data_IF_708696033322
#
_entry.id   IF_708696033322
#
_cell.length_a   1.000
_cell.length_b   1.000
_cell.length_c   1.000
_cell.angle_alpha   90.00
_cell.angle_beta   90.00
_cell.angle_gamma   90.00
#
_symmetry.space_group_name_H-M   'P 1'
#
loop_
_entity.id
_entity.type
_entity.pdbx_description
1 polymer ?
#
# COMPACT_ATOMS: atom_id res chain seq x y z
N UNK A 1 8.06 17.59 -50.84
CA UNK A 1 7.13 16.24 -50.32
C UNK A 1 6.90 16.77 -48.47
N UNK A 2 6.38 16.55 -48.04
CA UNK A 2 5.74 16.87 -46.47
C UNK A 2 5.95 15.49 -46.43
N UNK A 3 6.43 15.11 -44.83
CA UNK A 3 5.62 13.62 -43.87
C UNK A 3 6.59 12.87 -44.19
N UNK A 4 7.79 12.99 -42.79
CA UNK A 4 7.57 11.92 -42.04
C UNK A 4 7.84 11.91 -40.45
N UNK A 5 6.98 12.49 -39.79
CA UNK A 5 6.93 12.86 -38.34
C UNK A 5 6.63 11.21 -37.82
N UNK A 6 7.69 10.24 -37.49
CA UNK A 6 7.54 9.22 -37.12
C UNK A 6 7.13 9.50 -35.47
N UNK A 7 5.99 9.56 -35.16
CA UNK A 7 5.25 9.35 -33.69
C UNK A 7 5.75 8.46 -33.03
N UNK A 8 6.88 8.88 -32.34
CA UNK A 8 7.16 8.66 -31.11
C UNK A 8 6.29 8.60 -30.39
N UNK A 9 5.34 7.32 -29.97
CA UNK A 9 3.92 7.06 -29.26
C UNK A 9 4.68 6.03 -28.09
N UNK A 10 5.28 7.40 -27.52
CA UNK A 10 5.47 6.41 -25.99
C UNK A 10 4.13 5.94 -25.40
N UNK A 11 4.20 4.29 -25.78
CA UNK A 11 2.91 3.81 -25.55
C UNK A 11 2.82 4.08 -23.70
N UNK A 12 1.84 4.71 -23.30
CA UNK A 12 1.71 5.18 -22.31
C UNK A 12 0.89 3.58 -21.71
N UNK A 13 1.68 2.39 -21.22
CA UNK A 13 0.36 1.67 -20.83
C UNK A 13 -0.47 2.19 -19.91
N UNK A 14 -1.51 1.72 -19.78
CA UNK A 14 -2.85 2.14 -19.51
C UNK A 14 -2.62 1.57 -18.19
N UNK A 15 -2.79 2.30 -17.08
CA UNK A 15 -2.82 2.56 -15.37
C UNK A 15 -4.09 2.49 -15.12
N UNK A 16 -4.66 1.44 -14.37
CA UNK A 16 -5.91 2.25 -13.66
C UNK A 16 -5.71 2.05 -12.16
N UNK A 17 -6.26 3.23 -11.73
CA UNK A 17 -5.80 2.93 -9.87
C UNK A 17 -6.87 4.19 -9.26
N UNK A 18 -6.79 3.69 -8.44
CA UNK A 18 -8.20 4.09 -7.32
C UNK A 18 -7.67 4.72 -5.94
N UNK A 19 -7.07 5.34 -5.85
CA UNK A 19 -6.44 6.45 -4.46
C UNK A 19 -7.25 7.24 -3.68
N UNK A 20 -6.71 7.05 -2.14
CA UNK A 20 -7.21 8.04 -1.33
C UNK A 20 -5.77 8.46 -0.81
N UNK A 21 -5.30 9.62 -0.06
CA UNK A 21 -4.84 10.15 0.65
C UNK A 21 -4.43 10.95 1.54
N UNK A 22 -3.76 10.85 2.78
CA UNK A 22 -3.96 11.90 3.83
C UNK A 22 -2.38 12.45 3.87
N UNK A 23 -2.43 13.67 3.92
CA UNK A 23 -1.37 14.32 3.93
C UNK A 23 -1.29 15.57 5.41
N UNK A 24 -0.58 14.61 6.24
CA UNK A 24 -0.44 15.52 7.39
C UNK A 24 -0.31 17.15 7.39
N UNK A 25 -0.63 17.87 8.47
CA UNK A 25 -0.04 19.67 7.66
C UNK A 25 0.73 19.64 8.82
N UNK A 26 1.95 20.88 8.94
CA UNK A 26 2.80 21.34 9.87
C UNK A 26 3.41 20.57 10.45
N UNK A 27 3.99 19.98 9.49
CA UNK A 27 5.47 19.19 9.52
C UNK A 27 4.81 17.68 10.66
N UNK A 28 3.90 17.59 10.84
CA UNK A 28 3.60 16.36 11.55
C UNK A 28 3.38 15.31 10.20
N UNK A 29 3.74 14.11 11.45
CA UNK A 29 4.21 12.95 10.23
C UNK A 29 3.69 11.49 11.10
N UNK A 30 3.16 10.65 10.20
CA UNK A 30 2.42 9.49 10.72
C UNK A 30 3.60 8.40 11.32
N UNK A 31 3.56 7.76 12.31
CA UNK A 31 4.72 7.17 12.86
C UNK A 31 4.32 5.43 13.36
N UNK A 32 2.86 5.27 13.26
CA UNK A 32 2.23 3.52 13.15
C UNK A 32 1.52 3.50 12.31
N UNK A 33 1.28 2.46 11.41
CA UNK A 33 0.37 2.23 10.19
C UNK A 33 -0.52 0.47 10.88
N UNK A 34 -1.50 0.17 10.83
CA UNK A 34 -1.56 -1.01 10.71
C UNK A 34 -3.54 -1.08 9.98
N UNK A 35 -3.72 -2.04 9.11
CA UNK A 35 -4.56 -2.76 8.54
C UNK A 35 -4.86 -4.07 8.13
N UNK A 36 -6.11 -4.71 8.34
CA UNK A 36 -5.87 -5.86 7.49
C UNK A 36 -6.47 -5.95 5.96
N UNK A 37 -6.27 -6.63 4.93
CA UNK A 37 -6.56 -6.54 3.60
C UNK A 37 -7.06 -7.84 3.68
N UNK A 38 -8.34 -8.21 3.10
CA UNK A 38 -8.95 -9.54 2.60
C UNK A 38 -8.47 -9.55 1.05
N UNK A 39 -7.77 -11.04 1.11
CA UNK A 39 -7.58 -11.45 -0.31
C UNK A 39 -8.74 -11.25 -1.05
N UNK A 40 -8.89 -10.30 -2.53
CA UNK A 40 -9.58 -10.46 -3.28
C UNK A 40 -9.71 -11.94 -4.10
N UNK A 41 -11.03 -11.87 -5.15
CA UNK A 41 -10.93 -12.69 -6.10
C UNK A 41 -9.78 -12.84 -7.04
N UNK A 42 -9.46 -13.81 -7.76
CA UNK A 42 -8.04 -13.74 -8.87
C UNK A 42 -8.47 -12.91 -9.68
N UNK A 43 -7.52 -12.08 -10.51
CA UNK A 43 -7.48 -11.67 -11.60
C UNK A 43 -8.45 -12.15 -12.76
N UNK A 44 -9.20 -11.35 -13.80
CA UNK A 44 -9.90 -12.36 -14.57
C UNK A 44 -9.37 -13.36 -15.44
N UNK A 45 -9.66 -14.02 -15.91
CA UNK A 45 -9.24 -15.55 -16.59
C UNK A 45 -8.85 -15.13 -17.83
N UNK A 46 -9.38 -13.58 -18.22
CA UNK A 46 -8.61 -12.94 -20.05
C UNK A 46 -7.40 -12.71 -19.66
N UNK A 47 -7.13 -11.92 -18.48
CA UNK A 47 -6.34 -11.21 -17.86
C UNK A 47 -4.93 -11.57 -18.00
N UNK A 48 -3.95 -11.29 -18.96
CA UNK A 48 -2.27 -12.39 -19.06
C UNK A 48 -0.91 -11.35 -18.60
N UNK A 49 -1.32 -10.07 -18.23
CA UNK A 49 -0.58 -8.95 -18.36
C UNK A 49 -1.01 -8.30 -16.56
N UNK A 50 0.30 -7.97 -16.06
CA UNK A 50 -0.13 -7.31 -15.12
C UNK A 50 1.57 -6.22 -15.32
N UNK A 51 1.97 -5.71 -13.74
CA UNK A 51 1.46 -5.84 -12.75
C UNK A 51 -0.20 -5.54 -12.15
N UNK A 52 -0.25 -6.11 -11.07
CA UNK A 52 -1.46 -5.74 -10.18
C UNK A 52 -0.89 -5.59 -8.91
N UNK A 53 -1.47 -4.36 -8.26
CA UNK A 53 -1.39 -4.05 -6.93
C UNK A 53 -2.37 -3.34 -5.93
N UNK A 54 -2.55 -4.06 -4.82
CA UNK A 54 -3.49 -3.26 -3.60
C UNK A 54 -2.41 -3.29 -2.30
N UNK A 55 -2.23 -1.78 -1.94
CA UNK A 55 -1.68 -1.49 -1.06
C UNK A 55 -2.50 -0.49 -0.06
N UNK A 56 -1.78 -0.29 1.14
CA UNK A 56 -2.01 0.93 1.95
C UNK A 56 -0.14 0.83 2.30
N UNK A 57 0.23 2.15 2.14
CA UNK A 57 1.53 2.47 2.90
C UNK A 57 1.71 4.03 3.25
N UNK A 58 2.75 4.34 4.09
CA UNK A 58 3.20 5.47 4.26
C UNK A 58 4.53 6.15 3.63
N UNK A 59 4.45 7.34 3.21
CA UNK A 59 5.34 8.11 2.14
C UNK A 59 6.08 9.32 2.36
N UNK A 60 7.33 9.70 2.64
CA UNK A 60 8.01 10.44 2.36
C UNK A 60 8.03 11.01 0.71
N UNK A 61 8.48 12.12 0.66
CA UNK A 61 8.49 12.61 -0.52
C UNK A 61 9.79 12.20 -1.45
N UNK A 62 8.76 11.26 -2.43
CA UNK A 62 9.83 10.29 -3.28
C UNK A 62 9.85 8.49 -2.61
N UNK A 63 9.72 8.70 -1.29
CA UNK A 63 9.91 7.35 -0.70
C UNK A 63 8.59 6.50 -0.06
N UNK A 64 8.70 5.02 -0.20
CA UNK A 64 7.27 4.48 0.73
C UNK A 64 8.17 3.48 1.24
N UNK A 65 7.12 3.11 2.53
CA UNK A 65 7.06 1.87 3.38
C UNK A 65 5.09 1.39 3.02
N UNK A 66 5.02 0.20 2.55
CA UNK A 66 3.93 -0.14 1.40
C UNK A 66 4.00 -1.82 1.51
N UNK A 67 3.65 -2.30 2.55
CA UNK A 67 3.09 -3.83 2.28
C UNK A 67 1.99 -3.76 1.10
N UNK A 68 2.49 -4.90 0.00
CA UNK A 68 1.46 -4.72 -1.33
C UNK A 68 0.98 -6.32 -1.87
N UNK A 69 0.10 -6.30 -1.72
CA UNK A 69 -0.71 -7.60 -2.59
C UNK A 69 -0.57 -7.59 -3.65
N UNK A 70 0.24 -8.21 -4.55
CA UNK A 70 0.66 -8.34 -5.61
C UNK A 70 0.48 -9.43 -6.52
N UNK A 71 0.06 -9.43 -8.10
CA UNK A 71 -0.12 -10.00 -8.85
C UNK A 71 0.74 -10.09 -9.67
N UNK A 72 0.87 -11.08 -11.00
CA UNK A 72 1.65 -11.16 -11.80
C UNK A 72 3.58 -10.33 -11.64
N UNK A 73 3.67 -10.38 -10.52
CA UNK A 73 5.36 -10.38 -10.08
C UNK A 73 5.82 -10.77 -9.12
N UNK A 74 6.91 -11.54 -8.80
CA UNK A 74 7.17 -12.66 -7.65
C UNK A 74 8.23 -11.80 -7.36
N UNK A 75 8.41 -12.11 -5.64
CA UNK A 75 9.54 -11.50 -4.89
C UNK A 75 10.30 -12.37 -5.11
N UNK A 76 11.51 -11.26 -5.69
CA UNK A 76 13.30 -11.91 -5.76
C UNK A 76 13.63 -12.25 -4.69
N UNK A 77 13.07 -12.24 -3.39
CA UNK A 77 13.45 -12.70 -2.36
C UNK A 77 12.96 -13.92 -1.74
N UNK A 78 12.32 -14.78 -3.04
CA UNK A 78 11.31 -16.06 -2.49
C UNK A 78 10.38 -15.66 -1.83
N UNK A 79 9.87 -17.08 -1.45
CA UNK A 79 8.26 -16.80 -0.59
C UNK A 79 8.64 -17.85 0.56
N UNK A 80 7.83 -16.91 1.95
CA UNK A 80 7.94 -17.89 3.28
C UNK A 80 7.38 -19.34 2.96
N UNK A 81 6.79 -19.24 2.20
CA UNK A 81 5.30 -20.69 2.22
C UNK A 81 5.41 -21.29 0.91
N UNK A 82 6.13 -21.59 0.12
CA UNK A 82 5.95 -22.18 -1.45
C UNK A 82 5.47 -23.05 -1.52
N UNK A 83 5.33 -23.57 -0.71
CA UNK A 83 4.29 -25.21 -0.80
C UNK A 83 3.25 -25.48 -0.43
N UNK A 84 2.38 -24.33 -0.45
CA UNK A 84 1.28 -24.30 -0.31
C UNK A 84 0.21 -25.01 -1.66
N UNK A 85 -1.26 -25.38 -0.86
CA UNK A 85 -1.89 -26.65 -1.64
C UNK A 85 -2.99 -25.73 -2.10
N UNK A 86 -3.35 -24.48 -1.84
CA UNK A 86 -3.94 -23.43 -2.56
C UNK A 86 -3.42 -22.91 -3.62
N UNK A 87 -4.76 -21.77 -4.41
CA UNK A 87 -3.67 -21.24 -5.66
C UNK A 87 -3.09 -20.30 -5.41
N UNK A 88 -1.82 -19.89 -5.85
CA UNK A 88 -0.65 -19.23 -5.71
C UNK A 88 -1.05 -17.96 -6.82
N UNK A 89 -2.53 -17.11 -6.01
CA UNK A 89 -2.32 -16.42 -6.97
C UNK A 89 -1.88 -14.49 -6.46
N UNK A 90 -2.46 -14.49 -4.88
CA UNK A 90 -1.97 -13.35 -4.75
C UNK A 90 -0.67 -13.42 -3.82
N UNK A 91 0.00 -12.72 -3.87
CA UNK A 91 1.15 -12.85 -2.81
C UNK A 91 1.54 -11.23 -2.25
N UNK A 92 1.68 -11.36 -0.72
CA UNK A 92 1.57 -10.15 0.10
C UNK A 92 3.11 -10.13 0.13
N UNK A 93 3.81 -8.55 0.20
CA UNK A 93 5.02 -8.37 -0.21
C UNK A 93 5.06 -7.37 0.86
N UNK A 94 6.25 -6.83 1.37
CA UNK A 94 6.63 -5.37 1.88
C UNK A 94 7.56 -4.71 1.18
N UNK A 95 7.00 -3.95 0.01
CA UNK A 95 8.02 -2.75 -0.19
C UNK A 95 8.76 -1.71 0.81
N UNK A 96 9.75 -1.15 0.57
CA UNK A 96 10.43 -0.08 0.70
C UNK A 96 11.37 0.84 -0.28
N UNK A 97 10.66 1.87 -0.72
CA UNK A 97 11.18 2.60 -1.73
C UNK A 97 11.82 3.74 -1.08
N UNK A 98 13.00 3.62 -1.87
CA UNK A 98 14.19 4.92 -0.94
C UNK A 98 13.27 6.44 -1.50
N UNK A 99 13.53 7.20 -0.83
CA UNK A 99 13.42 8.72 -1.13
C UNK A 99 14.10 9.18 -2.73
N UNK A 100 13.69 10.32 -2.77
CA UNK A 100 14.47 11.00 -4.30
C UNK A 100 16.02 11.30 -3.96
N UNK A 101 16.03 11.94 -2.78
CA UNK A 101 17.33 12.51 -2.53
C UNK A 101 18.05 11.60 -1.78
N UNK A 102 18.20 9.92 -1.88
CA UNK A 102 18.48 9.01 -1.46
C UNK A 102 19.46 8.57 -2.12
N UNK A 103 20.64 8.89 -2.53
CA UNK A 103 21.39 7.98 -4.04
C UNK A 103 22.26 7.08 -3.71
N UNK A 104 22.26 6.94 -2.35
CA UNK A 104 22.82 5.50 -2.13
C UNK A 104 22.10 4.63 -1.63
N UNK A 105 20.58 4.90 -1.41
CA UNK A 105 19.53 3.75 -1.08
C UNK A 105 19.55 2.35 -2.03
N UNK A 106 18.91 1.77 -1.83
CA UNK A 106 18.75 0.27 -2.71
C UNK A 106 17.29 -0.10 -2.21
N UNK A 107 16.07 0.19 -2.91
CA UNK A 107 14.68 -0.35 -2.75
C UNK A 107 14.68 -2.03 -2.45
N UNK A 108 13.66 -2.19 -1.46
CA UNK A 108 13.90 -3.47 -1.01
C UNK A 108 12.54 -4.42 -1.15
N UNK A 109 11.98 -5.21 -1.35
CA UNK A 109 11.28 -5.48 -1.45
C UNK A 109 11.73 -7.10 -0.32
N UNK A 110 10.65 -7.60 0.60
CA UNK A 110 10.73 -8.87 1.80
C UNK A 110 10.17 -9.84 0.13
N UNK A 111 10.73 -10.77 1.36
CA UNK A 111 10.20 -12.15 0.93
C UNK A 111 8.43 -12.06 0.58
N UNK A 112 7.76 -12.79 -0.03
CA UNK A 112 6.17 -12.80 -0.35
C UNK A 112 6.02 -13.79 0.41
N UNK A 113 4.44 -13.95 1.19
CA UNK A 113 3.87 -14.81 1.56
C UNK A 113 2.42 -14.68 0.51
N UNK A 114 2.37 -16.27 0.33
CA UNK A 114 1.10 -16.50 0.06
C UNK A 114 -0.09 -17.09 0.40
N UNK A 115 -1.37 -16.90 0.41
CA UNK A 115 -2.36 -16.50 1.01
C UNK A 115 -3.49 -17.18 0.24
N UNK A 116 -4.75 -17.87 0.39
CA UNK A 116 -5.92 -17.67 -0.12
C UNK A 116 -7.02 -17.20 -0.68
N UNK A 117 -7.67 -17.75 -1.32
CA UNK A 117 -9.02 -16.23 -1.14
C UNK A 117 -9.64 -15.90 -0.25
N UNK A 118 -9.91 -14.96 0.02
CA UNK A 118 -10.82 -14.40 1.59
C UNK A 118 -9.96 -14.86 2.43
N UNK A 119 -8.56 -14.74 2.70
CA UNK A 119 -7.69 -15.00 4.08
C UNK A 119 -7.67 -13.42 3.90
N UNK A 120 -7.48 -13.45 5.15
CA UNK A 120 -7.74 -11.89 6.03
C UNK A 120 -5.99 -12.01 5.98
N UNK A 121 -4.94 -10.82 5.59
CA UNK A 121 -3.34 -10.41 6.06
C UNK A 121 -3.47 -8.91 6.64
N UNK A 122 -3.21 -9.33 8.38
CA UNK A 122 -2.56 -7.76 8.88
C UNK A 122 -1.57 -7.53 8.25
N UNK A 123 -1.51 -6.07 8.47
CA UNK A 123 -0.01 -5.55 8.26
C UNK A 123 0.16 -4.46 8.82
N UNK A 124 0.98 -3.78 9.40
CA UNK A 124 1.71 -3.17 10.72
C UNK A 124 3.02 -2.55 9.78
N UNK A 125 2.93 -1.16 10.54
CA UNK A 125 4.39 -0.33 10.33
C UNK A 125 4.38 0.15 11.39
N UNK A 126 5.69 0.46 12.30
CA UNK A 126 6.00 1.06 13.06
C UNK A 126 7.11 1.80 13.01
N UNK A 127 7.10 2.54 13.61
CA UNK A 127 8.29 3.72 13.88
C UNK A 127 9.17 3.74 15.28
N UNK A 128 9.64 3.13 15.63
CA UNK A 128 10.81 3.33 16.97
C UNK A 128 12.14 3.34 17.13
N UNK A 129 12.40 4.39 17.77
CA UNK A 129 13.98 4.44 17.60
C UNK A 129 14.84 4.24 16.28
N UNK A 130 14.00 5.45 15.78
CA UNK A 130 15.35 5.45 14.49
C UNK A 130 14.47 4.63 13.49
N UNK A 131 14.18 3.40 13.44
CA UNK A 131 13.74 2.41 12.67
C UNK A 131 12.25 1.90 11.60
N UNK A 132 12.03 2.25 11.24
CA UNK A 132 10.62 1.80 10.62
C UNK A 132 10.76 -0.48 11.11
N UNK A 133 9.90 -0.93 11.45
CA UNK A 133 9.20 -2.54 11.27
C UNK A 133 7.91 -2.02 10.65
N UNK A 134 8.21 -3.20 9.60
CA UNK A 134 7.17 -3.44 9.03
C UNK A 134 6.69 -5.01 8.59
N UNK A 135 5.62 -5.53 8.84
CA UNK A 135 4.97 -6.74 9.40
C UNK A 135 4.05 -6.76 8.24
N UNK A 136 3.65 -8.36 7.60
CA UNK A 136 2.59 -8.57 6.87
C UNK A 136 2.80 -10.04 7.74
N UNK A 137 1.11 -10.65 7.89
CA UNK A 137 0.96 -12.17 8.65
C UNK A 137 -0.50 -12.60 8.63
N UNK A 138 -0.74 -13.87 7.37
CA UNK A 138 -1.85 -14.41 7.07
C UNK A 138 -2.71 -14.49 8.35
N UNK A 139 -3.72 -14.07 8.91
CA UNK A 139 -4.74 -14.68 9.95
C UNK A 139 -5.44 -15.62 10.16
N UNK A 140 -6.40 -15.47 9.48
CA UNK A 140 -6.76 -16.52 8.80
C UNK A 140 -6.96 -17.23 6.87
N UNK A 141 -7.65 -17.99 6.98
CA UNK A 141 -7.69 -19.01 5.82
C UNK A 141 -6.59 -19.96 5.74
N UNK A 142 -6.41 -20.16 4.20
CA UNK A 142 -5.36 -20.97 3.42
C UNK A 142 -3.72 -19.71 3.80
N UNK A 143 -2.72 -20.23 4.38
CA UNK A 143 -1.18 -19.53 4.81
C UNK A 143 -1.44 -18.87 5.83
N UNK A 144 -2.12 -19.25 6.83
CA UNK A 144 -2.41 -18.57 8.51
C UNK A 144 -1.48 -19.19 9.14
N UNK A 145 -0.71 -18.00 9.66
CA UNK A 145 0.77 -18.05 10.20
C UNK A 145 1.79 -18.07 9.35
N UNK A 146 1.48 -17.68 7.98
CA UNK A 146 3.34 -17.26 7.38
C UNK A 146 2.88 -15.94 7.08
N UNK A 147 3.84 -15.58 8.09
CA UNK A 147 4.44 -13.83 8.09
C UNK A 147 6.11 -13.62 7.49
N UNK A 148 6.21 -12.41 7.47
CA UNK A 148 6.94 -11.56 6.47
C UNK A 148 7.21 -10.24 7.86
N UNK A 149 8.29 -9.97 7.74
CA UNK A 149 8.81 -8.54 8.78
C UNK A 149 9.81 -8.21 7.46
N UNK A 150 10.13 -7.11 8.03
CA UNK A 150 11.63 -6.04 7.42
C UNK A 150 11.65 -5.25 7.99
N UNK A 151 12.96 -4.80 8.86
CA UNK A 151 13.12 -3.49 9.32
C UNK A 151 14.17 -2.73 8.59
N UNK A 152 14.08 -1.75 8.89
CA UNK A 152 15.11 -0.63 7.99
C UNK A 152 15.22 0.89 8.93
N UNK A 153 16.39 1.19 8.55
CA UNK A 153 16.81 2.46 9.02
C UNK A 153 15.94 3.67 8.37
N UNK A 154 15.04 4.58 9.34
CA UNK A 154 14.72 5.64 8.91
C UNK A 154 15.25 6.43 7.79
N UNK A 155 16.61 6.94 8.69
CA UNK A 155 17.57 8.02 8.42
C UNK A 155 17.92 7.47 6.27
N UNK A 156 18.56 5.63 6.79
CA UNK A 156 18.73 5.19 5.09
C UNK A 156 17.77 5.26 4.05
N UNK A 157 16.67 5.44 4.20
CA UNK A 157 15.43 5.62 2.67
C UNK A 157 14.49 6.47 2.92
N UNK A 158 14.77 7.79 3.98
CA UNK A 158 13.90 8.93 3.95
C UNK A 158 14.61 9.97 4.24
N UNK A 159 13.91 11.19 4.43
CA UNK A 159 14.92 12.78 4.59
C UNK A 159 14.40 12.91 5.78
N UNK A 160 14.97 12.31 7.38
CA UNK A 160 15.08 12.71 8.27
C UNK A 160 15.62 13.64 8.57
N UNK A 161 16.55 14.58 7.96
CA UNK A 161 17.46 15.77 8.57
C UNK A 161 16.35 16.81 8.36
N UNK A 162 15.73 17.29 7.17
CA UNK A 162 15.19 18.28 6.81
C UNK A 162 13.89 18.34 6.91
N UNK A 163 13.10 16.87 7.05
CA UNK A 163 11.76 16.67 7.91
C UNK A 163 11.71 16.08 9.09
N UNK A 164 10.91 16.65 10.09
CA UNK A 164 10.46 15.46 11.42
C UNK A 164 10.66 13.90 10.81
N UNK A 165 11.75 13.60 11.92
CA UNK A 165 11.55 11.95 12.15
C UNK A 165 10.04 11.69 12.09
N UNK A 166 9.72 10.18 11.16
CA UNK A 166 10.08 9.55 10.52
C UNK A 166 10.38 10.17 9.17
N UNK A 167 10.13 11.10 8.84
CA UNK A 167 9.69 11.48 7.43
C UNK A 167 8.52 11.57 6.59
N UNK A 168 7.46 10.40 7.05
CA UNK A 168 6.30 9.85 6.43
C UNK A 168 5.14 10.92 6.85
N UNK A 169 4.94 11.84 6.26
CA UNK A 169 3.57 12.54 6.47
C UNK A 169 2.51 12.64 5.71
N UNK A 170 2.83 11.53 4.21
CA UNK A 170 1.56 10.89 3.73
C UNK A 170 1.51 9.64 3.94
N UNK A 171 -0.14 9.41 3.52
CA UNK A 171 -0.65 8.04 3.37
C UNK A 171 -1.11 8.03 2.31
N UNK A 172 -1.04 6.55 1.84
CA UNK A 172 -1.67 6.16 0.36
C UNK A 172 -2.44 4.99 0.74
N UNK A 173 -3.48 4.81 0.28
CA UNK A 173 -4.38 3.61 -0.12
C UNK A 173 -4.75 3.42 -1.61
N UNK A 174 -4.21 2.50 -2.17
CA UNK A 174 -3.72 2.58 -3.30
C UNK A 174 -4.59 0.97 -4.10
N UNK A 175 -5.15 0.97 -5.29
CA UNK A 175 -5.51 0.05 -6.31
C UNK A 175 -4.47 0.37 -7.29
N UNK A 176 -3.30 0.25 -7.56
CA UNK A 176 -2.19 0.68 -9.35
C UNK A 176 -2.46 -0.88 -10.50
N UNK A 177 -3.10 -0.88 -11.10
CA UNK A 177 -3.02 -1.54 -12.21
C UNK A 177 -2.72 -2.02 -13.55
N UNK A 178 -1.65 -1.90 -13.63
CA UNK A 178 -0.90 -1.34 -15.08
C UNK A 178 -1.49 -3.07 -16.41
N UNK A 179 -1.07 -2.26 -17.69
CA UNK A 179 -0.77 -3.12 -18.49
C UNK A 179 -2.25 -3.01 -19.31
N UNK A 180 -2.43 -3.39 -20.67
CA UNK A 180 -3.09 -3.19 -21.76
C UNK A 180 -4.65 -4.07 -21.35
N UNK A 181 -5.00 -4.78 -20.27
CA UNK A 181 -5.70 -4.97 -19.49
C UNK A 181 -6.67 -4.62 -18.16
N UNK A 182 -5.80 -3.43 -18.00
CA UNK A 182 -6.83 -3.09 -16.44
C UNK A 182 -7.86 -2.62 -16.64
N UNK A 183 -8.63 -2.55 -17.43
CA UNK A 183 -10.19 -2.03 -17.52
C UNK A 183 -10.66 -3.23 -17.27
N UNK A 184 -9.84 -4.60 -17.36
CA UNK A 184 -10.50 -5.73 -16.94
C UNK A 184 -11.20 -5.70 -15.13
N UNK A 185 -10.02 -4.96 -14.40
CA UNK A 185 -10.60 -4.88 -12.82
C UNK A 185 -12.06 -5.00 -12.69
N UNK A 186 -13.25 -5.64 -11.92
CA UNK A 186 -14.40 -6.29 -11.61
C UNK A 186 -14.81 -6.20 -10.46
N UNK A 187 -13.72 -6.68 -9.10
CA UNK A 187 -14.15 -6.58 -8.35
C UNK A 187 -13.62 -5.96 -7.54
N UNK A 188 -14.24 -5.79 -5.78
CA UNK A 188 -14.12 -4.70 -5.00
C UNK A 188 -12.85 -5.69 -3.63
N UNK A 189 -11.50 -4.41 -3.68
CA UNK A 189 -10.84 -5.03 -2.76
C UNK A 189 -11.30 -4.16 -1.31
N UNK A 190 -10.89 -5.03 -0.41
CA UNK A 190 -11.65 -4.27 0.93
C UNK A 190 -10.51 -4.01 2.00
N UNK A 191 -10.18 -3.01 2.79
CA UNK A 191 -9.55 -3.05 3.45
C UNK A 191 -10.23 -2.84 4.74
N UNK A 192 -9.72 -3.30 5.85
CA UNK A 192 -10.50 -3.14 7.28
C UNK A 192 -9.50 -3.12 8.18
N UNK A 193 -10.06 -2.59 9.77
CA UNK A 193 -9.08 -2.71 10.66
C UNK A 193 -7.74 -1.40 10.26
N UNK A 194 -7.95 -0.55 10.08
CA UNK A 194 -7.46 0.86 9.53
C UNK A 194 -7.15 1.40 10.48
N UNK A 195 -5.83 1.31 11.05
CA UNK A 195 -5.24 2.45 12.37
C UNK A 195 -4.24 3.45 12.04
N UNK A 196 -4.01 4.70 11.41
CA UNK A 196 -3.09 5.48 11.20
C UNK A 196 -2.93 6.34 12.77
N UNK A 197 -1.39 6.48 13.36
CA UNK A 197 -1.35 6.80 14.62
C UNK A 197 -0.11 8.23 14.18
N UNK A 198 -0.73 9.51 14.43
CA UNK A 198 0.72 10.28 13.92
C UNK A 198 1.35 10.79 15.27
N UNK A 199 2.41 11.39 15.01
CA UNK A 199 3.42 11.31 16.37
C UNK A 199 2.95 12.60 17.31
N UNK A 200 1.73 13.78 16.71
CA UNK A 200 1.16 14.30 17.64
C UNK A 200 -0.44 14.88 16.87
N UNK A 201 -0.94 15.88 17.32
CA UNK A 201 -2.39 15.73 17.55
C UNK A 201 -2.94 16.43 16.11
N UNK A 202 -2.12 17.15 15.93
CA UNK A 202 -1.95 19.00 15.16
C UNK A 202 -2.41 18.38 13.40
N UNK A 203 -3.78 18.86 13.42
CA UNK A 203 -4.64 18.31 12.36
C UNK A 203 -5.07 17.37 11.85
N UNK A 204 -4.71 16.42 12.54
CA UNK A 204 -5.26 14.82 12.75
C UNK A 204 -6.89 14.50 12.44
N UNK A 205 -7.23 15.44 13.34
CA UNK A 205 -8.61 15.15 13.84
C UNK A 205 -10.01 16.09 12.67
N UNK A 206 -9.22 17.12 12.04
CA UNK A 206 -9.78 17.67 10.84
C UNK A 206 -9.62 16.70 9.47
N UNK A 207 -8.31 16.37 9.50
CA UNK A 207 -7.94 15.63 8.02
C UNK A 207 -8.85 14.60 7.91
N UNK A 208 -8.34 13.52 9.15
CA UNK A 208 -9.31 12.14 9.39
C UNK A 208 -10.52 12.14 9.52
N UNK A 209 -11.25 12.95 10.13
CA UNK A 209 -12.76 13.09 10.33
C UNK A 209 -13.58 14.19 8.76
N UNK A 210 -12.60 14.43 7.71
CA UNK A 210 -12.77 15.54 7.03
C UNK A 210 -13.37 13.96 5.57
N UNK A 211 -12.76 13.10 6.28
CA UNK A 211 -13.06 11.69 4.85
C UNK A 211 -13.88 10.96 4.76
N UNK A 212 -14.61 10.87 3.41
CA UNK A 212 -15.84 10.63 2.83
C UNK A 212 -15.65 9.35 2.10
N UNK A 213 -16.71 8.80 1.59
CA UNK A 213 -16.82 8.00 0.41
C UNK A 213 -16.74 8.96 -0.64
N UNK A 214 -16.24 8.40 -1.41
CA UNK A 214 -15.62 9.33 -2.83
C UNK A 214 -15.50 8.60 -3.81
N UNK A 215 -15.37 9.64 -5.08
CA UNK A 215 -14.83 8.99 -6.40
C UNK A 215 -13.27 9.81 -6.30
N UNK A 216 -12.69 9.06 -7.58
CA UNK A 216 -11.52 9.55 -8.00
C UNK A 216 -11.65 10.01 -9.72
N UNK A 217 -12.68 9.34 -10.04
CA UNK A 217 -12.81 9.62 -11.88
C UNK A 217 -12.20 7.73 -12.09
N UNK A 218 -11.83 7.08 -11.51
CA UNK A 218 -11.26 6.00 -12.12
C UNK A 218 -12.07 4.91 -11.18
N UNK A 219 -12.59 5.14 -9.85
CA UNK A 219 -13.66 3.92 -9.60
C UNK A 219 -14.00 4.60 -8.42
N UNK A 220 -14.34 4.03 -7.43
CA UNK A 220 -15.26 4.30 -6.02
C UNK A 220 -14.72 4.19 -4.90
N UNK A 221 -14.28 4.80 -3.47
CA UNK A 221 -13.88 4.19 -2.30
C UNK A 221 -15.11 4.69 -1.51
N UNK A 222 -15.45 3.39 -0.86
CA UNK A 222 -16.25 3.55 0.43
C UNK A 222 -15.24 3.61 1.81
N UNK A 223 -15.88 4.39 2.53
CA UNK A 223 -15.24 4.58 3.92
C UNK A 223 -16.37 4.33 4.98
N UNK A 224 -16.05 3.67 5.62
CA UNK A 224 -17.51 3.25 6.83
C UNK A 224 -16.03 3.45 7.86
N UNK A 225 -16.93 3.73 9.57
CA UNK A 225 -16.63 3.33 10.37
C UNK A 225 -15.68 3.91 11.20
N UNK A 226 -15.53 5.90 10.74
CA UNK A 226 -14.30 6.73 11.24
C UNK A 226 -14.54 6.72 12.89
N UNK A 227 -13.48 6.36 13.49
CA UNK A 227 -13.35 7.05 15.24
C UNK A 227 -11.84 7.53 15.35
N UNK A 228 -12.06 8.40 16.12
CA UNK A 228 -10.98 9.18 16.74
C UNK A 228 -10.24 8.72 17.97
N UNK A 229 -9.38 8.33 18.00
CA UNK A 229 -8.31 7.81 19.67
C UNK A 229 -8.84 9.15 20.20
N UNK A 230 -8.92 9.08 21.95
CA UNK A 230 -9.31 9.87 22.89
C UNK A 230 -8.05 11.18 22.94
N UNK A 231 -6.68 10.06 22.57
CA UNK A 231 -5.41 11.71 22.68
C UNK A 231 -5.87 12.38 21.12
N UNK A 232 -6.57 11.83 20.50
CA UNK A 232 -6.19 12.67 18.73
C UNK A 232 -5.19 12.31 18.34
N UNK A 233 -4.56 11.47 18.80
CA UNK A 233 -3.33 11.06 17.84
C UNK A 233 -4.07 9.93 16.45
N UNK A 234 -4.30 8.97 16.99
CA UNK A 234 -4.75 7.98 16.25
C UNK A 234 -6.05 8.04 15.54
N UNK A 235 -6.46 7.96 14.03
CA UNK A 235 -7.93 7.60 13.49
C UNK A 235 -7.72 6.11 13.01
N UNK A 236 -9.11 6.06 13.00
CA UNK A 236 -9.60 4.32 12.94
C UNK A 236 -10.64 4.38 11.84
N UNK A 237 -10.72 3.50 11.04
CA UNK A 237 -11.84 3.17 9.78
C UNK A 237 -12.03 1.86 9.96
N UNK A 238 -13.73 1.67 10.37
CA UNK A 238 -13.61 0.01 10.33
C UNK A 238 -13.44 -0.41 8.87
N UNK A 239 -13.75 0.27 8.02
CA UNK A 239 -13.21 -0.42 5.99
C UNK A 239 -12.94 0.89 5.39
N UNK A 240 -12.41 0.25 4.15
CA UNK A 240 -12.26 1.29 3.12
C UNK A 240 -12.08 0.31 2.02
N UNK A 241 -13.03 -0.12 0.48
CA UNK A 241 -13.12 -0.38 -0.06
C UNK A 241 -13.01 0.01 -1.30
N UNK A 242 -12.27 -0.21 -2.25
CA UNK A 242 -11.91 0.25 -3.05
C UNK A 242 -12.71 -0.62 -4.61
N UNK A 243 -13.46 -0.18 -5.63
CA UNK A 243 -14.24 -0.45 -6.31
C UNK A 243 -14.46 0.22 -7.78
N UNK A 244 -13.86 -0.70 -8.87
CA UNK A 244 -13.92 -0.12 -10.17
C UNK A 244 -14.95 0.45 -11.15
#
# INVERSE_FOLDING_TARGET
>A
MLAALALLGLAATPALGISISLILPDENVWTQMNYTITVPPPVPSGVTQGPWWYTAGLQAPGGMLAPGLQWGEDSAAGFVNPNVTFPKVWSMVLWTLCANDKTDCHDAISQGVYADLGAKIRNTAVYDNGFWTQQAEVISGGGRGASVNQTISAASYFDTQTLPAPGTSFFLLESAITGPQSSAWNFNVTFTDISLTAQNSTGVASLCGGQTSTTDGNGFITINGFEMSSDGLTCHWDSMILSP
#
